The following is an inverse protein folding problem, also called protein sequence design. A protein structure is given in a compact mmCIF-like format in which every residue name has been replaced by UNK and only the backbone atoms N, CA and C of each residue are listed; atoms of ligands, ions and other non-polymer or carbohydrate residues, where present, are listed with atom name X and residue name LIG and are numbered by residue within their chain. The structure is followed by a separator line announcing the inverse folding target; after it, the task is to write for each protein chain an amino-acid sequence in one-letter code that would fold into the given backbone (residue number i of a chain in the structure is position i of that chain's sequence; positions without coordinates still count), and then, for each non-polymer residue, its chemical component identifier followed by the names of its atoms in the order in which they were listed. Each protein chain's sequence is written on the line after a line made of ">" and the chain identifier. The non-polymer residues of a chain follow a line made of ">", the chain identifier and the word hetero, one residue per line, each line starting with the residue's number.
data_IF_704391905686
#
_entry.id   IF_704391905686
#
_cell.length_a   1.000
_cell.length_b   1.000
_cell.length_c   1.000
_cell.angle_alpha   90.00
_cell.angle_beta   90.00
_cell.angle_gamma   90.00
#
_symmetry.space_group_name_H-M   'P 1'
#
loop_
_entity.id
_entity.type
_entity.pdbx_description
1 polymer ?
#
# COMPACT_ATOMS: atom_id res chain seq x y z
N UNK A 1 -9.05 6.06 8.86
CA UNK A 1 -8.92 6.16 7.59
C UNK A 1 -7.95 5.26 7.17
N UNK A 2 -8.22 4.45 6.34
CA UNK A 2 -7.33 2.63 5.86
C UNK A 2 -6.38 2.95 4.55
N UNK A 3 -5.60 3.01 4.71
CA UNK A 3 -4.66 3.35 3.53
C UNK A 3 -3.76 2.06 2.89
N UNK A 4 -4.05 1.71 1.73
CA UNK A 4 -2.67 1.07 1.20
C UNK A 4 -2.45 1.20 0.57
N UNK A 5 -0.79 0.76 0.56
CA UNK A 5 0.63 0.97 0.11
C UNK A 5 0.88 0.01 -1.07
N UNK A 6 0.91 0.46 -2.38
CA UNK A 6 1.51 -1.13 -3.69
C UNK A 6 2.45 -0.65 -3.94
N UNK A 7 3.68 -1.42 -3.69
CA UNK A 7 4.97 -1.15 -4.21
C UNK A 7 6.34 -2.52 -4.59
N UNK A 8 6.23 -2.90 -5.15
CA UNK A 8 7.81 -4.11 -5.04
C UNK A 8 8.29 -3.91 -4.64
N UNK A 9 9.09 -2.06 -4.30
CA UNK A 9 10.36 -1.86 -3.29
C UNK A 9 10.06 -2.10 -1.78
N UNK A 10 10.84 -2.62 -1.47
CA UNK A 10 10.35 -2.83 0.19
C UNK A 10 11.11 -1.60 0.99
N UNK A 11 12.12 -1.17 0.13
CA UNK A 11 12.46 0.31 0.64
C UNK A 11 11.40 1.63 0.86
N UNK A 12 10.27 1.49 -0.25
CA UNK A 12 9.44 2.21 -0.87
C UNK A 12 8.10 2.04 0.46
N UNK A 13 7.73 0.78 0.46
CA UNK A 13 6.76 0.53 1.45
C UNK A 13 6.90 0.97 2.44
N UNK A 14 8.23 1.03 3.14
CA UNK A 14 8.53 1.16 4.83
C UNK A 14 8.42 2.63 4.77
N UNK A 15 9.04 3.20 3.91
CA UNK A 15 9.36 4.75 3.74
C UNK A 15 8.00 5.32 4.07
N UNK A 16 7.21 4.79 2.98
CA UNK A 16 5.76 5.56 3.02
C UNK A 16 4.81 4.85 4.21
N UNK A 17 4.91 3.77 4.20
CA UNK A 17 4.28 3.58 5.75
C UNK A 17 4.80 4.13 7.37
N UNK A 18 5.87 4.63 7.46
CA UNK A 18 6.40 5.61 8.11
C UNK A 18 6.23 6.75 8.35
N UNK A 19 6.22 7.10 6.93
CA UNK A 19 5.89 8.64 6.86
C UNK A 19 4.18 9.07 7.12
N UNK A 20 3.27 8.25 7.11
CA UNK A 20 1.83 8.02 7.19
C UNK A 20 1.76 7.73 8.45
N UNK A 21 1.95 7.26 9.03
CA UNK A 21 2.10 6.63 10.17
C UNK A 21 2.37 7.94 11.29
N UNK A 22 3.90 8.83 10.91
CA UNK A 22 4.08 9.71 11.14
C UNK A 22 2.92 11.19 11.50
N UNK A 23 2.60 11.59 10.39
CA UNK A 23 1.12 12.22 10.12
C UNK A 23 -0.27 11.51 10.91
N UNK A 24 -0.08 10.64 11.48
CA UNK A 24 -1.30 10.42 12.58
C UNK A 24 -2.36 9.63 11.69
N UNK A 25 -1.71 8.76 10.48
CA UNK A 25 -2.50 7.61 9.76
C UNK A 25 -2.23 6.37 10.39
N UNK A 26 -2.74 5.94 11.32
CA UNK A 26 -2.73 4.57 12.21
C UNK A 26 -2.63 3.09 11.21
N UNK A 27 -3.97 3.33 10.04
CA UNK A 27 -4.46 2.12 9.45
C UNK A 27 -3.55 1.75 7.93
N UNK A 28 -2.68 1.78 7.94
CA UNK A 28 -1.85 1.58 7.19
C UNK A 28 -0.89 0.26 6.84
N UNK A 29 -1.80 -0.31 5.69
CA UNK A 29 -1.02 -1.20 4.81
C UNK A 29 -0.09 -1.03 3.84
N UNK A 30 0.49 -2.32 3.58
CA UNK A 30 1.42 -2.33 2.45
C UNK A 30 1.56 -3.84 1.91
N UNK A 31 1.66 -3.86 0.66
CA UNK A 31 1.19 -4.78 -0.38
C UNK A 31 2.80 -4.89 -1.15
N UNK A 32 3.32 -5.84 -1.70
CA UNK A 32 4.70 -6.11 -2.70
C UNK A 32 4.03 -6.49 -3.58
N UNK A 33 2.87 -7.18 -4.01
CA UNK A 33 2.04 -7.47 -5.83
C UNK A 33 0.63 -7.40 -5.62
N UNK A 34 0.92 -6.80 -6.94
CA UNK A 34 -0.43 -5.97 -8.08
C UNK A 34 -1.63 -6.98 -7.44
N UNK A 35 -1.49 -8.86 -8.05
CA UNK A 35 -2.17 -9.44 -7.99
C UNK A 35 -2.69 -9.05 -6.14
N UNK A 36 -1.52 -9.44 -5.08
CA UNK A 36 -2.59 -9.46 -3.86
C UNK A 36 -2.85 -8.17 -3.60
N UNK A 37 -2.49 -6.93 -4.13
CA UNK A 37 -3.40 -5.93 -3.98
C UNK A 37 -4.92 -6.17 -4.59
N UNK A 38 -4.92 -6.49 -5.28
CA UNK A 38 -6.07 -6.48 -5.70
C UNK A 38 -7.11 -7.25 -5.55
N UNK A 39 -6.80 -8.27 -4.51
CA UNK A 39 -7.55 -9.19 -3.77
C UNK A 39 -7.95 -8.73 -2.79
N UNK A 40 -6.90 -7.68 -1.93
CA UNK A 40 -7.38 -6.90 -1.15
C UNK A 40 -7.88 -5.85 -0.84
N UNK A 41 -8.31 -5.14 -2.20
CA UNK A 41 -9.08 -4.17 -2.37
C UNK A 41 -10.54 -4.73 -2.60
N UNK A 42 -10.51 -5.82 -3.09
CA UNK A 42 -11.88 -6.46 -3.47
C UNK A 42 -12.50 -7.08 -2.23
N UNK A 43 -11.68 -7.25 -1.21
CA UNK A 43 -12.12 -8.41 -0.12
C UNK A 43 -12.78 -7.16 1.24
N UNK A 44 -11.98 -6.13 1.25
CA UNK A 44 -11.62 -4.85 2.42
C UNK A 44 -12.03 -3.03 1.50
N UNK A 45 -12.28 -2.88 2.57
CA UNK A 45 -12.90 -1.13 2.19
C UNK A 45 -11.22 0.02 2.72
N UNK A 46 -10.48 0.27 1.65
CA UNK A 46 -9.24 1.47 1.80
C UNK A 46 -10.14 2.59 0.99
N UNK A 47 -9.91 3.74 2.15
CA UNK A 47 -10.23 5.21 1.67
C UNK A 47 -9.48 6.04 0.76
N UNK A 48 -7.77 5.44 0.43
CA UNK A 48 -6.94 5.55 0.09
C UNK A 48 -6.12 4.71 -0.65
N UNK A 49 -5.62 4.29 -1.74
CA UNK A 49 -4.27 3.71 -2.55
C UNK A 49 -3.45 4.41 -2.78
N UNK A 50 -2.42 4.14 -2.66
CA UNK A 50 -0.81 4.59 -2.82
C UNK A 50 -0.95 3.18 -3.98
N UNK A 51 -0.57 3.26 -5.56
CA UNK A 51 0.09 2.55 -6.06
C UNK A 51 1.72 2.85 -6.75
N UNK A 52 1.70 2.40 -6.94
CA UNK A 52 3.45 2.31 -7.84
C UNK A 52 3.18 1.84 -9.72
N UNK A 53 3.27 2.88 -10.66
CA UNK A 53 2.84 2.18 -11.77
C UNK A 53 3.73 1.38 -12.07
N UNK A 54 4.77 1.76 -12.34
CA UNK A 54 6.25 0.80 -12.53
C UNK A 54 6.80 -0.40 -11.64
N UNK A 55 5.43 -1.14 -11.78
CA UNK A 55 6.27 -2.86 -11.14
C UNK A 55 6.56 -3.30 -12.54
N UNK A 56 7.59 -4.42 -12.34
CA UNK A 56 7.84 -5.30 -13.20
C UNK A 56 6.67 -6.29 -12.84
N UNK A 57 5.92 -6.79 -14.47
CA UNK A 57 4.64 -6.80 -14.35
C UNK A 57 4.56 -9.14 -13.76
N UNK A 58 3.35 -9.09 -13.00
CA UNK A 58 3.02 -10.29 -12.63
C UNK A 58 3.64 -11.14 -11.70
#
# INVERSE_FOLDING_TARGET
>A
MKVLVVDDEQIALSSLQRLLKRRGYQDVEVCDSAPAAVARIKSGNFDVVFVDLLMPEM
#
